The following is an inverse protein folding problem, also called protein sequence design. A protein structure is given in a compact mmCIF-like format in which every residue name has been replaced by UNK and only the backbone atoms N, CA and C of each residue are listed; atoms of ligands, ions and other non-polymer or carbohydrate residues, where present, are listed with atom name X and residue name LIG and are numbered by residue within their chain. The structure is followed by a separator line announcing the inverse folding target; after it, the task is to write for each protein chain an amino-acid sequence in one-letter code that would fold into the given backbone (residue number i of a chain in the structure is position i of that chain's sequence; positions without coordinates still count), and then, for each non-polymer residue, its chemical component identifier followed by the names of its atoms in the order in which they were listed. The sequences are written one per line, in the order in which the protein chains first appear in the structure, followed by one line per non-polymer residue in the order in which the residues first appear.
data_IF_122807675444
#
_entry.id   IF_122807675444
#
_cell.length_a   1.000
_cell.length_b   1.000
_cell.length_c   1.000
_cell.angle_alpha   90.00
_cell.angle_beta   90.00
_cell.angle_gamma   90.00
#
_symmetry.space_group_name_H-M   'P 1'
#
loop_
_entity.id
_entity.type
_entity.pdbx_description
1 polymer ?
#
# COMPACT_ATOMS: atom_id res chain seq x y z
N UNK A 1 -13.70 36.27 -6.76
CA UNK A 1 -12.48 35.85 -7.80
C UNK A 1 -12.58 34.27 -7.28
N UNK A 2 -12.86 33.71 -8.73
CA UNK A 2 -12.27 31.78 -8.34
C UNK A 2 -10.96 31.63 -8.26
N UNK A 3 -11.22 30.81 -6.64
CA UNK A 3 -9.71 29.75 -6.61
C UNK A 3 -9.66 29.06 -7.92
N UNK A 4 -9.09 29.67 -8.78
CA UNK A 4 -8.55 28.52 -9.55
C UNK A 4 -6.86 28.12 -9.45
N UNK A 5 -6.48 27.12 -9.72
CA UNK A 5 -4.64 26.71 -9.92
C UNK A 5 -3.97 26.77 -8.44
N UNK A 6 -3.97 25.43 -8.19
CA UNK A 6 -2.68 24.53 -8.82
C UNK A 6 -2.79 22.89 -9.45
N UNK A 7 -4.06 22.30 -8.75
CA UNK A 7 -4.13 21.11 -9.13
C UNK A 7 -3.98 20.89 -10.76
N UNK A 8 -4.62 21.63 -11.74
CA UNK A 8 -4.66 21.47 -12.85
C UNK A 8 -3.23 21.16 -13.68
N UNK A 9 -2.46 21.61 -12.63
CA UNK A 9 -0.44 21.91 -13.69
C UNK A 9 0.10 20.60 -12.99
N UNK A 10 -0.23 19.65 -12.15
CA UNK A 10 0.36 18.45 -11.85
C UNK A 10 -0.57 17.19 -12.30
N UNK A 11 -1.96 17.56 -12.45
CA UNK A 11 -2.51 16.32 -13.45
C UNK A 11 -2.02 15.95 -14.98
N UNK A 12 -0.06 15.69 -15.06
CA UNK A 12 0.07 14.82 -15.78
C UNK A 12 0.01 14.04 -16.02
N UNK A 13 -0.92 13.11 -15.58
CA UNK A 13 -1.38 11.85 -15.99
C UNK A 13 -2.42 11.79 -17.15
N UNK A 14 -2.01 11.21 -17.53
CA UNK A 14 -3.20 11.00 -19.27
C UNK A 14 -3.21 9.72 -19.36
N UNK A 15 -4.07 8.61 -18.98
CA UNK A 15 -3.68 7.05 -19.15
C UNK A 15 -3.95 6.97 -20.58
N UNK A 16 -2.93 6.27 -21.67
CA UNK A 16 -2.93 5.93 -22.78
C UNK A 16 -3.71 4.44 -22.72
N UNK A 17 -4.68 5.27 -23.37
CA UNK A 17 -6.29 4.01 -23.62
C UNK A 17 -5.52 3.03 -24.86
N UNK A 18 -5.37 2.10 -24.73
CA UNK A 18 -5.14 1.10 -25.65
C UNK A 18 -6.64 0.56 -24.83
N UNK A 19 -7.57 0.26 -26.01
CA UNK A 19 -8.46 -0.87 -26.12
C UNK A 19 -8.56 -1.70 -26.81
N UNK A 20 -8.68 -3.00 -26.28
CA UNK A 20 -8.88 -4.32 -26.79
C UNK A 20 -10.04 -4.84 -26.97
N UNK A 21 -11.26 -5.53 -27.54
CA UNK A 21 -12.13 -6.16 -27.71
C UNK A 21 -11.82 -7.16 -26.39
N UNK A 22 -12.20 -7.48 -25.41
CA UNK A 22 -12.48 -8.93 -24.55
C UNK A 22 -13.93 -9.58 -24.28
N UNK A 23 -13.71 -10.66 -24.16
CA UNK A 23 -15.27 -11.88 -24.26
C UNK A 23 -15.52 -11.58 -23.09
N UNK A 24 -14.01 -12.24 -21.90
CA UNK A 24 -14.51 -12.43 -20.57
C UNK A 24 -13.06 -12.16 -20.05
N UNK A 25 -13.09 -11.86 -18.74
CA UNK A 25 -11.97 -11.41 -17.81
C UNK A 25 -11.88 -12.47 -16.90
N UNK A 26 -11.18 -13.85 -16.74
CA UNK A 26 -10.78 -14.13 -15.86
C UNK A 26 -9.96 -13.87 -14.97
N UNK A 27 -9.51 -14.75 -13.55
CA UNK A 27 -8.31 -14.33 -12.74
C UNK A 27 -7.60 -15.77 -12.82
N UNK A 28 -6.13 -15.85 -12.98
CA UNK A 28 -5.42 -16.55 -12.21
C UNK A 28 -4.76 -15.94 -11.36
N UNK A 29 -4.85 -16.87 -9.91
CA UNK A 29 -4.06 -16.53 -8.51
C UNK A 29 -2.81 -17.64 -8.35
N UNK A 30 -1.69 -16.61 -8.07
CA UNK A 30 -0.62 -17.21 -8.09
C UNK A 30 -0.36 -16.92 -6.50
N UNK A 31 0.17 -18.41 -5.70
CA UNK A 31 0.96 -17.95 -4.43
C UNK A 31 2.82 -17.81 -4.65
N UNK A 32 3.11 -17.17 -3.42
CA UNK A 32 4.73 -17.26 -3.24
C UNK A 32 5.05 -19.19 -3.56
N UNK A 33 6.40 -19.09 -3.96
CA UNK A 33 6.89 -20.30 -4.32
C UNK A 33 6.80 -20.92 -2.94
N UNK A 34 6.90 -22.20 -2.50
CA UNK A 34 7.08 -23.10 -1.39
C UNK A 34 7.92 -22.45 -0.34
N UNK A 35 9.24 -22.07 -0.66
CA UNK A 35 10.09 -21.47 -0.10
C UNK A 35 10.21 -20.23 0.43
N UNK A 36 9.17 -19.52 -0.36
CA UNK A 36 9.09 -18.16 0.10
C UNK A 36 8.23 -17.80 1.16
N UNK A 37 7.15 -19.21 1.37
CA UNK A 37 6.16 -18.91 2.82
C UNK A 37 6.56 -18.31 3.80
N UNK A 38 7.59 -18.52 4.72
CA UNK A 38 7.80 -18.23 5.72
C UNK A 38 8.66 -17.07 5.39
N UNK A 39 9.05 -16.26 4.55
CA UNK A 39 9.41 -15.13 4.34
C UNK A 39 9.04 -13.72 4.38
N UNK A 40 7.38 -14.19 4.28
CA UNK A 40 6.42 -13.10 4.46
C UNK A 40 6.76 -12.54 5.79
N UNK A 41 6.67 -13.09 7.04
CA UNK A 41 7.14 -12.21 8.09
C UNK A 41 8.40 -12.23 8.65
N UNK A 42 9.17 -13.26 8.02
CA UNK A 42 10.97 -13.34 8.66
C UNK A 42 11.43 -12.39 7.80
N UNK A 43 11.84 -11.63 7.11
CA UNK A 43 12.68 -11.22 5.76
C UNK A 43 12.75 -12.19 4.77
N UNK A 44 13.45 -11.73 3.55
CA UNK A 44 14.16 -12.41 3.06
C UNK A 44 13.20 -12.21 1.28
N UNK A 45 13.93 -13.05 0.28
CA UNK A 45 13.30 -13.31 -1.49
C UNK A 45 11.90 -13.93 -1.54
N UNK A 46 10.58 -13.19 -1.46
CA UNK A 46 9.46 -13.52 -2.40
C UNK A 46 9.11 -14.02 -3.19
N UNK A 47 9.16 -14.98 -4.10
CA UNK A 47 8.82 -15.08 -5.26
C UNK A 47 7.97 -15.51 -5.74
N UNK A 48 7.35 -15.35 -7.06
CA UNK A 48 5.81 -16.00 -8.07
C UNK A 48 6.77 -16.16 -9.16
N UNK A 49 6.21 -16.89 -9.29
CA UNK A 49 6.40 -18.19 -10.58
C UNK A 49 5.53 -18.21 -11.16
N UNK A 50 5.24 -17.37 -12.43
CA UNK A 50 4.16 -17.55 -13.57
C UNK A 50 4.60 -18.19 -14.95
N UNK A 51 4.17 -19.23 -14.63
CA UNK A 51 4.53 -20.11 -15.66
C UNK A 51 3.43 -20.54 -16.73
N UNK A 52 2.11 -19.84 -17.06
CA UNK A 52 1.17 -19.64 -17.72
C UNK A 52 1.64 -19.21 -19.30
N UNK A 53 2.00 -20.16 -19.69
CA UNK A 53 2.67 -20.41 -21.32
C UNK A 53 0.89 -19.87 -22.11
N UNK A 54 -0.03 -20.60 -21.96
CA UNK A 54 -0.84 -20.75 -22.99
C UNK A 54 -1.91 -20.10 -22.62
N UNK A 55 -2.10 -18.64 -21.99
CA UNK A 55 -2.96 -18.49 -21.62
C UNK A 55 -2.76 -16.47 -22.12
N UNK A 56 -3.55 -16.12 -22.51
CA UNK A 56 -2.99 -14.31 -22.71
C UNK A 56 -2.85 -13.55 -21.37
N UNK A 57 -2.47 -13.25 -21.01
CA UNK A 57 -1.94 -12.77 -19.60
C UNK A 57 -1.32 -10.95 -19.73
N UNK A 58 -2.47 -10.40 -19.07
CA UNK A 58 -2.90 -9.16 -18.85
C UNK A 58 -2.07 -8.57 -17.40
N UNK A 59 -0.53 -8.32 -18.01
CA UNK A 59 0.15 -8.01 -16.88
C UNK A 59 0.13 -6.50 -16.54
N UNK A 60 -0.18 -5.53 -16.99
CA UNK A 60 -0.88 -4.22 -16.78
C UNK A 60 -2.37 -3.78 -15.22
N UNK A 61 -2.73 -4.93 -15.54
CA UNK A 61 -4.06 -4.98 -14.72
C UNK A 61 -3.73 -5.97 -13.18
N UNK A 62 -2.74 -6.54 -13.42
CA UNK A 62 -2.91 -7.64 -12.19
C UNK A 62 -2.41 -6.70 -11.07
N UNK A 63 -2.58 -7.36 -9.44
CA UNK A 63 -2.27 -7.03 -8.84
C UNK A 63 -2.04 -7.80 -7.80
N UNK A 64 -1.54 -7.88 -6.41
CA UNK A 64 -1.00 -8.35 -5.55
C UNK A 64 -2.32 -8.04 -4.19
N UNK A 65 -2.43 -9.47 -3.68
CA UNK A 65 -3.26 -9.12 -2.61
C UNK A 65 -2.98 -9.86 -1.68
N UNK A 66 -2.66 -8.53 -0.81
CA UNK A 66 -1.89 -8.58 0.65
C UNK A 66 -3.10 -8.81 1.92
N UNK A 67 -3.64 -10.08 2.47
CA UNK A 67 -3.86 -10.28 3.38
C UNK A 67 -3.22 -10.15 4.84
N UNK A 68 -3.63 -8.69 5.45
CA UNK A 68 -2.24 -8.75 7.05
C UNK A 68 -3.08 -8.84 8.30
N UNK A 69 -2.42 -8.86 8.98
CA UNK A 69 -3.09 -8.13 10.46
C UNK A 69 -1.98 -7.43 11.30
N UNK A 70 -2.86 -6.74 12.07
CA UNK A 70 -2.33 -5.16 12.74
C UNK A 70 -2.73 -6.05 14.31
N UNK A 71 -1.21 -6.08 14.90
CA UNK A 71 -1.34 -7.14 16.20
C UNK A 71 0.07 -5.87 17.57
N UNK A 72 -0.37 -5.89 18.63
CA UNK A 72 0.73 -6.18 19.45
C UNK A 72 2.06 -6.84 19.25
N UNK A 73 3.30 -5.76 19.44
CA UNK A 73 4.52 -6.45 19.13
C UNK A 73 5.16 -7.12 20.25
N UNK A 74 4.11 -7.16 21.57
CA UNK A 74 4.97 -8.16 22.53
C UNK A 74 4.00 -9.01 22.96
N UNK A 75 2.23 -8.84 22.28
CA UNK A 75 1.72 -9.78 22.72
C UNK A 75 0.73 -9.93 21.66
N UNK A 76 0.17 -11.25 21.61
CA UNK A 76 -1.37 -11.53 19.89
C UNK A 76 -1.85 -11.25 20.36
N UNK A 77 -2.54 -10.08 20.67
CA UNK A 77 -3.90 -9.24 20.78
C UNK A 77 -3.86 -7.84 19.95
N UNK A 78 -5.00 -7.17 19.61
CA UNK A 78 -4.99 -6.36 19.46
C UNK A 78 -4.47 -5.02 19.70
N UNK A 79 -3.31 -3.98 18.78
CA UNK A 79 -2.84 -2.81 19.96
C UNK A 79 -3.91 -2.34 21.01
N UNK A 80 -3.77 -1.45 21.81
CA UNK A 80 -4.89 -0.44 22.75
C UNK A 80 -4.79 0.70 21.86
N UNK A 81 -3.59 0.94 21.37
CA UNK A 81 -3.54 2.56 20.17
C UNK A 81 -4.65 2.24 18.88
N UNK A 82 -5.28 3.28 18.76
CA UNK A 82 -5.40 3.55 17.34
C UNK A 82 -4.43 3.98 16.11
N UNK A 83 -3.61 2.95 16.13
CA UNK A 83 -1.77 3.15 15.16
C UNK A 83 -2.99 2.72 13.82
N UNK A 84 -2.32 3.76 13.03
CA UNK A 84 -2.71 3.06 11.46
C UNK A 84 -1.43 3.03 10.54
N UNK A 85 -1.94 2.79 9.20
CA UNK A 85 -0.59 2.22 8.21
C UNK A 85 -0.87 3.82 7.61
N UNK A 86 0.54 3.57 7.36
CA UNK A 86 1.09 4.75 5.84
C UNK A 86 0.27 4.93 4.41
N UNK A 87 0.06 5.78 3.95
CA UNK A 87 -0.73 5.67 2.53
C UNK A 87 0.21 4.86 1.93
N UNK A 88 1.17 4.33 1.70
CA UNK A 88 2.54 3.90 0.68
C UNK A 88 3.23 3.01 1.62
N UNK A 89 2.24 2.26 2.55
CA UNK A 89 2.81 0.60 3.38
C UNK A 89 3.33 -0.59 3.19
N UNK A 90 2.23 -1.03 2.02
CA UNK A 90 2.38 -2.11 0.94
C UNK A 90 3.79 -2.02 0.43
N UNK A 91 4.06 -1.24 -0.62
CA UNK A 91 5.19 -0.85 -1.09
C UNK A 91 6.75 -1.31 -0.14
N UNK A 92 6.24 -0.23 0.92
CA UNK A 92 7.39 0.11 1.92
C UNK A 92 7.78 -1.10 2.65
N UNK A 93 7.29 -2.21 2.66
CA UNK A 93 7.44 -3.40 3.53
C UNK A 93 8.74 -4.05 2.28
N UNK A 94 8.92 -3.60 1.37
CA UNK A 94 10.16 -4.58 0.59
C UNK A 94 11.09 -3.42 0.04
N UNK A 95 12.37 -3.85 0.33
CA UNK A 95 13.52 -3.33 0.10
C UNK A 95 13.86 -2.88 -1.60
N UNK A 96 13.63 -3.90 -2.48
CA UNK A 96 13.68 -4.13 -4.08
C UNK A 96 12.59 -5.13 -4.11
N UNK A 97 11.86 -4.27 -5.23
CA UNK A 97 11.28 -5.09 -6.49
C UNK A 97 11.62 -5.98 -7.83
N UNK A 98 11.20 -6.95 -8.35
CA UNK A 98 12.24 -7.27 -9.61
C UNK A 98 11.14 -7.85 -10.69
N UNK A 99 10.76 -7.72 -11.64
CA UNK A 99 9.79 -7.99 -12.39
C UNK A 99 11.28 -8.84 -13.54
N UNK A 100 10.84 -9.99 -14.07
CA UNK A 100 11.93 -11.02 -14.69
C UNK A 100 10.77 -11.57 -15.64
N UNK A 101 10.92 -11.59 -17.41
CA UNK A 101 10.84 -12.17 -18.22
C UNK A 101 11.71 -13.14 -18.73
N UNK A 102 11.44 -14.03 -19.35
CA UNK A 102 12.20 -15.38 -19.80
C UNK A 102 13.71 -15.70 -19.11
N UNK A 103 13.77 -15.48 -17.71
CA UNK A 103 15.25 -15.51 -16.86
C UNK A 103 16.01 -14.45 -17.09
N UNK A 104 15.76 -13.09 -17.69
CA UNK A 104 16.12 -11.70 -17.47
C UNK A 104 15.42 -10.74 -16.76
N UNK A 105 16.12 -10.14 -15.88
CA UNK A 105 15.38 -9.49 -15.21
C UNK A 105 15.13 -8.06 -16.46
N UNK A 106 13.93 -7.81 -16.12
CA UNK A 106 13.37 -6.71 -17.25
C UNK A 106 13.44 -5.12 -16.32
N UNK A 107 12.68 -5.04 -15.20
CA UNK A 107 12.97 -4.24 -14.38
C UNK A 107 13.25 -4.41 -12.68
N UNK A 108 13.61 -3.72 -12.53
CA UNK A 108 14.25 -3.27 -11.14
C UNK A 108 13.76 -2.53 -10.39
N UNK A 109 13.18 -2.25 -9.14
CA UNK A 109 12.59 -1.13 -8.45
C UNK A 109 13.32 -1.18 -6.73
N UNK A 110 14.37 -0.34 -6.67
CA UNK A 110 14.86 -0.28 -5.10
C UNK A 110 13.88 0.83 -4.42
N UNK A 111 13.96 0.41 -3.13
CA UNK A 111 13.26 1.04 -2.28
C UNK A 111 11.56 1.71 -2.80
N UNK A 112 10.99 0.49 -3.16
CA UNK A 112 9.55 0.73 -3.92
C UNK A 112 8.55 1.56 -3.32
N UNK A 113 8.48 1.80 -1.70
CA UNK A 113 7.81 2.38 -0.95
C UNK A 113 8.17 3.99 -1.43
N UNK A 114 9.42 4.86 -1.44
CA UNK A 114 9.89 5.51 -1.47
C UNK A 114 10.05 5.93 -2.79
N UNK A 115 9.81 5.21 -3.80
CA UNK A 115 9.95 5.55 -5.70
C UNK A 115 8.16 5.19 -5.74
N UNK A 116 7.46 4.61 -5.21
CA UNK A 116 5.73 4.89 -5.08
C UNK A 116 5.17 6.46 -4.60
N UNK A 117 5.73 6.72 -3.77
CA UNK A 117 5.41 7.84 -3.06
C UNK A 117 5.85 9.12 -4.11
N UNK A 118 6.94 8.96 -4.59
CA UNK A 118 7.55 9.86 -5.38
C UNK A 118 6.95 10.15 -6.57
N UNK A 119 6.56 8.97 -7.30
CA UNK A 119 5.71 8.81 -8.65
C UNK A 119 4.05 9.39 -8.02
N UNK A 120 3.74 8.72 -7.59
CA UNK A 120 2.27 9.05 -6.66
C UNK A 120 2.02 10.73 -6.56
N UNK A 121 3.30 11.18 -6.07
CA UNK A 121 2.73 12.91 -5.50
C UNK A 121 3.00 13.55 -6.83
N UNK A 122 3.60 13.38 -8.04
CA UNK A 122 4.12 13.44 -8.94
C UNK A 122 3.33 13.51 -10.45
N UNK A 123 2.82 12.04 -10.32
CA UNK A 123 1.91 11.54 -11.74
C UNK A 123 1.02 12.09 -11.59
N UNK A 124 -0.03 11.78 -10.46
CA UNK A 124 -1.01 11.15 -10.10
C UNK A 124 -2.10 12.19 -9.40
N UNK A 125 -3.16 12.45 -9.60
CA UNK A 125 -3.57 13.75 -8.79
C UNK A 125 -4.09 13.22 -7.61
N UNK A 126 -4.40 13.65 -6.61
CA UNK A 126 -4.78 13.61 -4.60
C UNK A 126 -6.33 13.15 -4.76
N UNK A 127 -7.15 13.08 -6.08
CA UNK A 127 -8.69 12.89 -6.46
C UNK A 127 -8.71 11.30 -6.86
N UNK A 128 -7.04 11.08 -7.53
CA UNK A 128 -7.04 9.55 -8.12
C UNK A 128 -7.49 8.32 -7.33
N UNK A 129 -8.87 7.99 -7.43
CA UNK A 129 -9.39 6.62 -6.98
C UNK A 129 -9.29 5.65 -8.00
N UNK A 130 -7.90 5.32 -8.30
CA UNK A 130 -7.31 4.05 -8.19
C UNK A 130 -7.68 2.98 -7.57
N UNK A 131 -8.45 1.91 -7.74
CA UNK A 131 -8.55 0.94 -6.83
C UNK A 131 -7.63 -0.10 -6.27
N UNK A 132 -6.00 0.84 -6.30
CA UNK A 132 -5.14 0.54 -5.67
C UNK A 132 -5.34 0.65 -4.36
N UNK A 133 -5.02 0.02 -3.18
CA UNK A 133 -5.40 0.34 -1.49
C UNK A 133 -4.32 1.33 -1.36
N UNK A 134 -3.59 2.63 -2.37
CA UNK A 134 -3.38 3.75 -1.71
C UNK A 134 -4.37 4.72 -1.49
N UNK A 135 -4.00 5.21 -0.53
CA UNK A 135 -4.65 6.24 0.37
C UNK A 135 -4.24 7.27 0.68
N UNK A 136 -4.49 8.73 -0.15
CA UNK A 136 -3.50 9.26 -0.13
C UNK A 136 -3.91 10.31 0.76
N UNK A 137 -3.37 11.52 1.55
CA UNK A 137 -3.29 12.23 2.61
C UNK A 137 -3.60 13.52 1.60
N UNK A 138 -5.35 13.70 1.79
CA UNK A 138 -6.20 14.55 1.45
C UNK A 138 -6.68 15.50 2.47
N UNK A 139 -6.35 16.74 2.17
CA UNK A 139 -6.59 18.03 3.53
C UNK A 139 -6.44 19.25 2.95
N UNK A 140 -6.69 20.30 3.75
CA UNK A 140 -6.25 21.39 3.40
C UNK A 140 -4.70 21.96 4.19
N UNK A 141 -4.09 21.05 4.41
CA UNK A 141 -3.06 21.52 5.18
C UNK A 141 -2.75 21.63 6.47
N UNK A 142 -3.82 21.90 7.12
CA UNK A 142 -4.16 22.95 8.24
C UNK A 142 -3.45 22.06 9.36
N UNK A 143 -2.53 22.43 10.03
CA UNK A 143 -2.36 21.97 11.88
C UNK A 143 -2.99 22.44 12.78
N UNK A 144 -4.16 21.64 13.37
CA UNK A 144 -4.69 22.67 13.88
C UNK A 144 -4.38 23.21 15.14
N UNK A 145 -4.61 24.95 15.70
CA UNK A 145 -4.00 25.30 16.49
C UNK A 145 -4.77 24.89 17.58
N UNK A 146 -4.10 24.69 18.95
CA UNK A 146 -4.25 23.97 20.57
C UNK A 146 -5.61 25.03 20.99
N UNK A 147 -6.54 24.76 21.62
CA UNK A 147 -7.59 24.55 22.82
C UNK A 147 -6.43 24.53 23.99
N UNK A 148 -5.93 25.56 24.56
CA UNK A 148 -5.49 25.67 25.87
C UNK A 148 -6.58 25.56 27.02
N UNK A 149 -6.50 24.12 27.48
CA UNK A 149 -7.35 24.00 28.79
C UNK A 149 -6.38 24.14 29.73
N UNK A 150 -6.65 25.09 30.80
CA UNK A 150 -6.37 25.62 32.36
C UNK A 150 -6.54 23.95 33.01
N UNK A 151 -5.81 23.49 33.56
CA UNK A 151 -5.44 21.82 34.17
C UNK A 151 -4.41 21.88 35.45
N UNK A 152 -5.42 21.73 36.60
CA UNK A 152 -5.30 22.30 38.27
C UNK A 152 -3.85 20.93 38.45
N UNK A 153 -2.83 21.40 38.49
CA UNK A 153 -1.16 20.88 39.26
C UNK A 153 -0.60 20.32 38.23
N UNK A 154 0.95 20.61 39.18
CA UNK A 154 1.86 20.76 37.75
C UNK A 154 2.95 19.38 37.83
N UNK A 155 2.19 18.12 38.70
CA UNK A 155 3.08 17.06 38.76
C UNK A 155 2.46 16.09 37.89
N UNK A 156 1.18 15.93 37.69
CA UNK A 156 0.60 15.27 36.62
C UNK A 156 0.94 15.57 35.25
N UNK A 157 1.35 16.84 34.94
CA UNK A 157 1.87 17.10 33.66
C UNK A 157 3.13 16.55 33.04
N UNK A 158 3.88 16.20 33.62
CA UNK A 158 5.23 16.00 32.89
C UNK A 158 5.27 14.17 32.43
N UNK A 159 4.47 13.50 33.35
CA UNK A 159 4.02 12.53 32.60
C UNK A 159 3.56 11.61 31.48
N UNK A 160 2.17 13.10 31.27
CA UNK A 160 0.65 12.87 30.50
C UNK A 160 1.42 13.75 29.30
N UNK A 161 2.13 15.35 29.53
CA UNK A 161 2.50 15.99 28.16
C UNK A 161 3.88 14.70 27.58
N UNK A 162 4.72 14.45 27.42
CA UNK A 162 5.67 13.73 26.26
C UNK A 162 5.14 12.57 25.57
N UNK A 163 3.94 12.05 26.21
CA UNK A 163 3.76 10.79 25.55
C UNK A 163 2.15 10.74 24.74
N UNK A 164 1.83 11.59 25.17
CA UNK A 164 0.34 12.13 24.56
C UNK A 164 0.19 13.33 23.44
N UNK A 165 1.19 14.57 24.27
CA UNK A 165 1.63 15.40 22.87
C UNK A 165 1.89 15.26 21.51
N UNK A 166 2.85 14.32 21.35
CA UNK A 166 3.80 14.49 19.88
C UNK A 166 2.48 13.58 19.11
N UNK A 167 1.53 12.75 19.72
CA UNK A 167 0.24 11.83 19.13
C UNK A 167 -0.92 12.32 18.63
N UNK A 168 -1.21 13.30 20.00
CA UNK A 168 -2.56 13.98 19.97
C UNK A 168 -2.49 15.03 18.44
N UNK A 169 -0.96 15.84 18.47
CA UNK A 169 -1.02 17.32 18.35
C UNK A 169 -0.63 16.97 16.52
N UNK A 170 -1.49 15.75 16.09
CA UNK A 170 -1.52 15.78 14.39
C UNK A 170 -2.62 15.38 14.06
N UNK A 171 -3.64 14.96 15.27
CA UNK A 171 -4.84 14.21 14.79
C UNK A 171 -6.66 15.78 15.57
N UNK A 172 -6.47 16.46 14.97
CA UNK A 172 -8.26 16.42 14.98
C UNK A 172 -8.87 16.00 13.59
N UNK A 173 -9.93 14.99 13.88
CA UNK A 173 -10.87 14.73 13.07
C UNK A 173 -11.60 15.16 12.07
N UNK A 174 -11.10 16.52 11.35
CA UNK A 174 -11.06 17.06 10.40
C UNK A 174 -10.62 18.21 9.38
N UNK A 175 -9.43 17.54 9.36
CA UNK A 175 -8.61 18.16 8.39
C UNK A 175 -8.03 17.23 7.40
N UNK A 176 -7.31 15.80 7.27
CA UNK A 176 -7.05 14.69 6.91
C UNK A 176 -8.22 13.35 6.84
N UNK A 177 -8.88 13.59 5.68
CA UNK A 177 -9.42 12.60 4.94
C UNK A 177 -8.97 11.74 4.37
N UNK A 178 -7.86 11.70 3.84
CA UNK A 178 -7.01 10.13 3.40
C UNK A 178 -6.53 9.32 5.12
N UNK A 179 -6.25 9.93 6.08
CA UNK A 179 -6.45 9.12 7.63
C UNK A 179 -7.30 8.47 7.89
N UNK A 180 -8.65 9.27 7.78
CA UNK A 180 -9.97 8.64 8.23
C UNK A 180 -9.98 7.49 7.52
N UNK A 181 -10.21 7.52 6.50
CA UNK A 181 -10.44 6.09 5.26
C UNK A 181 -9.17 5.25 5.76
N UNK A 182 -7.92 5.59 5.89
CA UNK A 182 -7.29 4.65 5.89
C UNK A 182 -7.29 4.01 7.77
N UNK A 183 -7.86 5.01 8.94
CA UNK A 183 -8.41 3.97 10.17
C UNK A 183 -9.46 3.27 9.74
N UNK A 184 -10.40 3.65 8.99
CA UNK A 184 -11.76 2.76 8.92
C UNK A 184 -11.44 2.05 8.07
N UNK A 185 -10.58 1.60 7.51
CA UNK A 185 -10.46 0.59 6.17
C UNK A 185 -9.40 -0.26 6.69
N UNK A 186 -7.85 -0.01 7.53
CA UNK A 186 -6.73 -1.00 7.81
C UNK A 186 -7.18 -1.08 9.54
N UNK A 187 -7.91 -0.40 10.25
CA UNK A 187 -7.36 -0.01 11.98
C UNK A 187 -8.63 -1.75 12.34
N UNK A 188 -8.61 -2.35 13.21
CA UNK A 188 -8.98 -3.11 14.06
C UNK A 188 -10.09 -2.57 14.58
N UNK A 189 -11.40 -3.34 14.61
CA UNK A 189 -12.27 -2.73 15.74
C UNK A 189 -12.53 -3.61 16.49
N UNK A 190 -12.30 -2.81 17.75
CA UNK A 190 -12.29 -4.02 19.32
C UNK A 190 -13.11 -4.86 19.15
N UNK A 191 -14.81 -4.32 19.09
CA UNK A 191 -15.47 -4.98 19.32
C UNK A 191 -16.21 -6.13 18.32
N UNK A 192 -15.93 -6.06 17.32
CA UNK A 192 -15.33 -7.37 16.43
C UNK A 192 -14.69 -8.57 16.52
N UNK A 193 -13.83 -8.35 17.21
CA UNK A 193 -12.02 -9.06 17.32
C UNK A 193 -11.55 -9.27 15.62
N UNK A 194 -11.96 -8.47 14.63
CA UNK A 194 -11.34 -8.21 13.74
C UNK A 194 -9.92 -7.46 13.67
N UNK A 195 -8.73 -8.81 13.34
CA UNK A 195 -7.17 -8.26 13.57
C UNK A 195 -7.08 -8.27 12.24
N UNK A 196 -7.34 -7.33 11.14
CA UNK A 196 -6.80 -6.94 10.32
C UNK A 196 -7.86 -7.57 8.81
N UNK A 197 -7.27 -6.43 7.88
CA UNK A 197 -7.51 -6.45 6.94
C UNK A 197 -7.20 -6.90 5.43
N UNK A 198 -7.41 -6.79 4.15
CA UNK A 198 -6.71 -6.88 2.83
C UNK A 198 -6.31 -5.58 1.98
N UNK A 199 -5.40 -6.15 1.04
CA UNK A 199 -5.30 -4.42 0.51
C UNK A 199 -4.73 -4.99 -1.35
N UNK A 200 -5.53 -4.38 -1.78
CA UNK A 200 -5.17 -4.58 -3.55
C UNK A 200 -3.93 -3.86 -3.75
N UNK A 201 -3.31 -4.23 -4.44
CA UNK A 201 -2.04 -3.46 -5.01
C UNK A 201 -1.79 -3.42 -6.40
N UNK A 202 -1.86 -2.79 -7.07
CA UNK A 202 -1.83 -2.67 -8.59
C UNK A 202 -0.33 -2.66 -8.85
N UNK A 203 -0.10 -3.39 -9.95
CA UNK A 203 1.23 -3.55 -10.10
C UNK A 203 1.91 -2.57 -11.09
N UNK A 204 1.01 -1.56 -12.10
CA UNK A 204 1.17 -0.37 -12.28
C UNK A 204 0.04 0.49 -10.97
N UNK A 205 0.79 1.52 -10.60
CA UNK A 205 2.26 2.22 -11.12
C UNK A 205 3.81 1.60 -11.22
N UNK A 206 3.82 0.65 -10.15
CA UNK A 206 5.22 0.66 -9.82
C UNK A 206 6.28 0.39 -10.79
N UNK A 207 5.99 -0.66 -11.82
CA UNK A 207 6.90 -1.21 -13.01
C UNK A 207 6.02 0.09 -13.98
N UNK A 208 7.38 0.65 -15.00
CA UNK A 208 6.60 1.32 -16.01
C UNK A 208 5.89 0.69 -17.03
N UNK A 209 6.79 -0.58 -17.06
CA UNK A 209 6.45 -1.72 -18.23
C UNK A 209 5.08 -2.03 -18.39
N UNK A 210 4.36 -2.16 -17.08
CA UNK A 210 3.11 -2.18 -16.64
C UNK A 210 2.31 -1.52 -17.34
N UNK A 211 2.47 0.00 -17.32
CA UNK A 211 2.01 1.42 -16.89
C UNK A 211 1.17 0.76 -19.06
N UNK A 212 1.51 0.52 -20.19
CA UNK A 212 1.50 0.10 -21.11
C UNK A 212 0.56 -1.19 -21.28
N UNK A 213 -0.75 -1.22 -21.60
CA UNK A 213 -1.87 -2.10 -21.49
C UNK A 213 -1.35 -3.38 -22.93
N UNK A 214 -0.29 -4.00 -22.29
CA UNK A 214 0.42 -4.96 -23.37
C UNK A 214 -0.35 -6.43 -23.22
N UNK A 215 -0.95 -7.68 -23.83
CA UNK A 215 -1.22 -8.79 -23.69
C UNK A 215 -0.39 -9.31 -23.84
N UNK A 216 0.20 -10.22 -22.80
CA UNK A 216 1.64 -11.51 -23.39
C UNK A 216 1.14 -12.81 -22.83
N UNK A 217 1.79 -13.57 -24.31
CA UNK A 217 1.62 -14.95 -24.47
C UNK A 217 2.62 -15.74 -24.56
N UNK A 218 2.96 -16.81 -24.24
CA UNK A 218 3.81 -17.82 -24.37
C UNK A 218 5.44 -17.47 -23.57
N UNK A 219 5.55 -16.28 -22.71
CA UNK A 219 6.54 -15.57 -21.73
C UNK A 219 6.11 -16.23 -20.51
N UNK A 220 7.32 -16.93 -19.76
CA UNK A 220 7.65 -16.93 -18.38
C UNK A 220 7.80 -15.87 -17.90
N UNK A 221 7.13 -15.30 -16.87
CA UNK A 221 7.35 -14.38 -15.32
C UNK A 221 7.45 -14.36 -14.35
N UNK A 222 8.40 -14.15 -13.53
CA UNK A 222 8.91 -13.91 -12.51
C UNK A 222 8.64 -13.11 -11.50
N UNK A 223 8.14 -12.79 -10.79
CA UNK A 223 8.10 -11.09 -9.54
C UNK A 223 9.08 -12.08 -7.92
N UNK A 224 10.21 -11.25 -8.11
CA UNK A 224 11.01 -11.28 -6.86
C UNK A 224 10.39 -10.11 -5.73
N UNK A 225 10.31 -9.89 -4.82
CA UNK A 225 9.82 -9.17 -3.43
C UNK A 225 11.04 -9.35 -2.52
N UNK A 226 11.97 -8.75 -2.46
CA UNK A 226 12.79 -8.54 -0.75
C UNK A 226 11.75 -7.70 0.19
N UNK A 227 11.73 -8.73 1.08
CA UNK A 227 11.16 -7.97 2.44
C UNK A 227 11.89 -7.89 3.30
N UNK A 228 11.56 -6.44 3.92
CA UNK A 228 12.59 -5.66 5.28
C UNK A 228 11.45 -5.69 6.24
N UNK A 229 12.31 -6.26 7.20
CA UNK A 229 11.47 -6.61 8.63
C UNK A 229 11.52 -5.09 9.60
N UNK A 230 11.15 -4.21 8.65
CA UNK A 230 11.65 -2.63 9.40
C UNK A 230 9.89 -2.13 9.52
N UNK A 231 9.28 -2.70 10.53
CA UNK A 231 7.93 -2.33 10.47
C UNK A 231 7.34 -0.93 11.28
N UNK A 232 8.58 0.32 11.58
CA UNK A 232 8.67 1.55 11.79
C UNK A 232 8.14 2.47 10.94
N UNK A 233 8.55 2.18 10.09
CA UNK A 233 8.36 2.93 8.48
C UNK A 233 7.16 2.93 7.97
N UNK A 234 6.13 2.03 8.24
CA UNK A 234 4.60 1.62 7.57
C UNK A 234 4.15 2.23 8.62
N UNK A 235 3.98 2.37 9.60
CA UNK A 235 3.02 3.35 10.69
C UNK A 235 2.98 5.02 10.50
N UNK A 236 1.89 5.13 10.30
CA UNK A 236 1.57 6.65 10.77
C UNK A 236 1.86 7.45 11.82
N UNK A 237 2.76 8.37 12.33
CA UNK A 237 3.16 9.34 13.38
C UNK A 237 4.86 8.78 14.20
N UNK A 238 5.45 7.85 13.04
CA UNK A 238 6.60 8.16 13.86
C UNK A 238 7.42 7.80 15.30
N UNK A 239 6.63 7.26 16.14
CA UNK A 239 6.90 7.20 17.27
C UNK A 239 5.86 6.38 18.41
N UNK A 240 6.97 4.89 18.81
CA UNK A 240 7.05 4.37 19.72
C UNK A 240 5.56 3.39 20.44
N UNK A 241 4.79 2.80 18.95
CA UNK A 241 3.66 1.94 19.35
C UNK A 241 4.50 0.56 19.07
N UNK A 242 3.72 -0.49 20.18
CA UNK A 242 5.10 -2.12 20.11
C UNK A 242 3.83 -2.47 18.69
N UNK A 243 2.57 -1.77 18.01
CA UNK A 243 2.43 -2.38 17.07
C UNK A 243 3.64 -3.06 15.35
N UNK A 244 2.69 -4.36 15.14
CA UNK A 244 3.78 -4.91 14.34
C UNK A 244 2.42 -5.50 13.26
N UNK A 245 2.97 -5.52 12.09
CA UNK A 245 1.95 -6.01 11.22
C UNK A 245 2.45 -7.69 10.15
N UNK A 246 1.68 -8.36 10.54
CA UNK A 246 1.21 -9.40 9.90
C UNK A 246 0.89 -10.10 8.76
N UNK A 247 1.95 -10.50 7.94
CA UNK A 247 1.45 -10.89 6.45
C UNK A 247 0.76 -12.29 6.86
N UNK A 248 -0.98 -12.69 6.36
CA UNK A 248 -1.23 -14.09 6.27
C UNK A 248 -0.95 -14.51 5.47
N UNK A 249 -1.68 -13.60 4.35
CA UNK A 249 -1.66 -14.04 3.23
C UNK A 249 -0.99 -13.34 1.45
N UNK A 250 -0.60 -13.37 0.87
CA UNK A 250 -0.07 -12.72 -0.31
C UNK A 250 -0.08 -12.87 -1.47
N UNK A 251 -0.80 -13.70 -2.60
CA UNK A 251 -1.23 -13.77 -3.66
C UNK A 251 -1.03 -12.66 -4.85
N UNK A 252 -0.68 -13.20 -6.18
CA UNK A 252 -0.88 -12.05 -7.30
C UNK A 252 -1.79 -12.64 -7.69
N UNK A 253 -2.63 -11.63 -8.77
CA UNK A 253 -4.01 -12.04 -9.09
C UNK A 253 -3.38 -11.10 -10.75
N UNK A 254 -3.76 -12.12 -11.88
CA UNK A 254 -3.21 -11.76 -13.00
C UNK A 254 -4.65 -12.06 -13.88
N UNK A 255 -5.45 -10.92 -14.74
CA UNK A 255 -6.39 -11.04 -15.49
C UNK A 255 -5.72 -12.08 -17.00
N UNK A 256 -6.69 -12.65 -17.20
CA UNK A 256 -6.86 -13.67 -18.45
C UNK A 256 -7.29 -13.56 -19.39
N UNK A 257 -7.24 -12.57 -20.47
CA UNK A 257 -8.14 -12.28 -21.58
C UNK A 257 -8.07 -13.29 -22.54
N UNK A 258 -9.95 -13.86 -22.96
CA UNK A 258 -9.54 -14.47 -24.14
C UNK A 258 -10.45 -12.93 -25.15
N UNK A 259 -8.97 -13.71 -26.55
CA UNK A 259 -9.67 -12.46 -27.14
C UNK A 259 -11.01 -12.63 -27.83
N UNK A 260 -11.47 -11.47 -28.69
CA UNK A 260 -12.40 -12.09 -29.47
C UNK A 260 -12.08 -12.47 -31.59
N UNK A 261 -12.34 -13.14 -31.37
CA UNK A 261 -11.88 -13.88 -32.78
C UNK A 261 -12.89 -13.48 -33.78
#
# INVERSE_FOLDING_TARGET
MANKIPDLIFRLYDPIRYSFNKKKEDYIIFSPTVGSKSQLNDGGRITFEIHSLSNWLLLSDAYFRCDFKIKDGTQNQVPQTNTTLENNFFPSLFSEMVLEAGSNPIETIKHPGKFDTMLKTVLYPTDFDSVSGWIPDVGDGSVLKEPVRNLANEADLARVRVVAQNTIERVARAANHGFEKRVLQYNNIVENNRWGNYVNWKLYPLFGLLEHRKVSIGLPYKIHLQREINDDKIFFGENGSDAKLEITNLQLFIPVITPSI
#
